data_IF_114437152967
#
_entry.id   IF_114437152967
#
_cell.length_a   1.000
_cell.length_b   1.000
_cell.length_c   1.000
_cell.angle_alpha   90.00
_cell.angle_beta   90.00
_cell.angle_gamma   90.00
#
_symmetry.space_group_name_H-M   'P 1'
#
loop_
_entity.id
_entity.type
_entity.pdbx_description
1 polymer ?
#
# COMPACT_ATOMS: atom_id res chain seq x y z
N UNK A 1 -5.26 -37.15 -10.88
CA UNK A 1 -4.67 -35.64 -11.03
C UNK A 1 -4.62 -35.15 -9.75
N UNK A 2 -3.45 -35.21 -8.90
CA UNK A 2 -4.00 -34.01 -7.35
C UNK A 2 -4.02 -32.75 -7.85
N UNK A 3 -5.57 -32.43 -7.47
CA UNK A 3 -5.61 -31.37 -7.68
C UNK A 3 -4.98 -30.43 -6.71
N UNK A 4 -3.88 -29.48 -7.38
CA UNK A 4 -3.20 -28.14 -6.94
C UNK A 4 -4.36 -27.19 -6.06
N UNK A 5 -4.08 -27.49 -4.44
CA UNK A 5 -4.28 -26.78 -3.53
C UNK A 5 -3.61 -25.04 -3.88
N UNK A 6 -5.15 -24.83 -4.29
CA UNK A 6 -4.55 -22.84 -4.58
C UNK A 6 -4.43 -22.58 -2.84
N UNK A 7 -3.42 -22.38 -2.02
CA UNK A 7 -3.12 -21.63 -0.83
C UNK A 7 -3.78 -20.71 -1.04
N UNK A 8 -5.13 -20.42 -0.34
CA UNK A 8 -5.87 -19.63 -0.33
C UNK A 8 -4.98 -19.22 1.62
N UNK A 9 -4.43 -18.24 1.27
CA UNK A 9 -3.81 -17.27 2.19
C UNK A 9 -5.13 -16.76 3.44
N UNK A 10 -5.95 -18.24 3.98
CA UNK A 10 -6.66 -17.39 5.03
C UNK A 10 -6.05 -16.45 5.39
N UNK A 11 -6.22 -14.96 5.09
CA UNK A 11 -5.86 -13.42 6.12
C UNK A 11 -6.80 -13.65 7.01
N UNK A 12 -6.07 -14.15 8.36
CA UNK A 12 -6.22 -14.04 9.58
C UNK A 12 -5.87 -12.44 9.86
N UNK A 13 -7.13 -11.51 9.80
CA UNK A 13 -6.83 -10.31 9.68
C UNK A 13 -6.29 -9.57 11.27
N UNK A 14 -5.38 -9.75 11.31
CA UNK A 14 -4.45 -8.99 11.98
C UNK A 14 -3.93 -7.97 11.32
N UNK A 15 -4.73 -6.56 11.31
CA UNK A 15 -3.96 -4.95 10.48
C UNK A 15 -2.93 -4.40 10.75
N UNK A 16 -1.86 -5.00 11.50
CA UNK A 16 -1.01 -4.81 11.24
C UNK A 16 0.11 -5.43 9.82
N UNK A 17 -1.02 -6.52 9.27
CA UNK A 17 -0.43 -6.83 7.91
C UNK A 17 -0.88 -6.13 6.94
N UNK A 18 -1.68 -4.99 6.70
CA UNK A 18 -2.42 -4.58 5.57
C UNK A 18 -1.93 -3.35 5.59
N UNK A 19 -1.03 -2.65 5.79
CA UNK A 19 0.58 -1.58 5.16
C UNK A 19 1.52 -2.13 4.93
N UNK A 20 2.15 -3.62 5.38
CA UNK A 20 3.44 -4.20 4.98
C UNK A 20 2.91 -4.80 3.71
N UNK A 21 1.58 -5.27 3.55
CA UNK A 21 0.62 -5.91 2.40
C UNK A 21 0.51 -4.43 1.15
N UNK A 22 0.46 -3.00 1.54
CA UNK A 22 0.49 -2.22 0.59
C UNK A 22 2.10 -1.99 0.08
N UNK A 23 2.82 -1.70 0.46
CA UNK A 23 4.39 -1.74 0.55
C UNK A 23 4.56 -2.54 -0.39
N UNK A 24 4.43 -4.41 -0.18
CA UNK A 24 4.31 -5.84 -1.26
C UNK A 24 3.71 -5.27 -2.75
N UNK A 25 2.76 -4.92 -2.55
CA UNK A 25 2.15 -4.95 -3.61
C UNK A 25 2.38 -3.59 -4.82
N UNK A 26 3.04 -2.44 -3.81
CA UNK A 26 3.62 -1.45 -5.32
C UNK A 26 4.62 -2.41 -5.38
N UNK A 27 5.46 -2.88 -4.92
CA UNK A 27 7.03 -3.39 -5.07
C UNK A 27 6.50 -5.44 -5.88
N UNK A 28 5.67 -5.39 -6.09
CA UNK A 28 4.53 -6.58 -7.22
C UNK A 28 4.12 -5.52 -8.36
N UNK A 29 3.34 -4.83 -8.34
CA UNK A 29 3.11 -3.76 -9.94
C UNK A 29 4.44 -3.16 -10.15
N UNK A 30 5.70 -2.53 -9.27
CA UNK A 30 6.97 -2.59 -9.96
C UNK A 30 7.65 -3.16 -10.71
N UNK A 31 7.31 -4.57 -10.29
CA UNK A 31 7.80 -5.89 -11.22
C UNK A 31 6.77 -5.96 -12.39
N UNK A 32 5.36 -6.09 -12.11
CA UNK A 32 4.85 -6.43 -13.41
C UNK A 32 5.38 -5.41 -14.44
N UNK A 33 5.30 -3.93 -14.21
CA UNK A 33 5.64 -2.72 -15.26
C UNK A 33 6.59 -3.21 -16.17
N UNK A 34 7.87 -3.06 -15.03
CA UNK A 34 9.33 -3.82 -15.69
C UNK A 34 9.64 -4.63 -16.63
N UNK A 35 8.57 -6.05 -16.25
CA UNK A 35 8.36 -7.31 -17.25
C UNK A 35 7.23 -6.67 -18.05
N UNK A 36 6.36 -6.03 -18.34
CA UNK A 36 5.62 -5.98 -19.46
C UNK A 36 6.04 -4.71 -20.54
N UNK A 37 6.92 -3.78 -19.82
CA UNK A 37 7.82 -3.24 -20.48
C UNK A 37 9.22 -4.16 -21.47
N UNK A 38 9.22 -4.60 -21.19
CA UNK A 38 10.30 -5.55 -21.73
C UNK A 38 9.63 -6.54 -22.84
N UNK A 39 8.25 -6.63 -22.57
CA UNK A 39 7.43 -7.64 -23.85
C UNK A 39 7.48 -6.26 -25.59
N UNK A 40 7.20 -6.82 -26.70
CA UNK A 40 7.31 -6.34 -27.75
C UNK A 40 5.51 -5.74 -27.89
N UNK A 41 5.38 -5.03 -28.85
CA UNK A 41 4.26 -4.52 -28.65
C UNK A 41 2.71 -5.36 -29.00
N UNK A 42 3.81 -6.50 -30.32
CA UNK A 42 2.86 -7.02 -30.43
C UNK A 42 2.37 -8.32 -29.58
N UNK A 43 3.10 -8.71 -28.58
CA UNK A 43 2.96 -9.82 -27.75
C UNK A 43 2.08 -8.99 -26.72
N UNK A 44 1.96 -7.79 -26.45
CA UNK A 44 0.83 -6.78 -25.52
C UNK A 44 -0.33 -6.82 -26.09
N UNK A 45 -0.77 -6.90 -27.48
CA UNK A 45 -1.47 -6.89 -28.62
C UNK A 45 -2.33 -8.59 -28.49
N UNK A 46 -1.56 -8.92 -28.31
CA UNK A 46 -2.09 -10.80 -28.19
C UNK A 46 -2.89 -10.47 -26.96
N UNK A 47 -2.27 -10.01 -25.69
CA UNK A 47 -2.94 -9.98 -24.26
C UNK A 47 -4.17 -9.56 -24.56
N UNK A 48 -4.33 -7.85 -25.09
CA UNK A 48 -5.06 -7.47 -25.14
C UNK A 48 -6.41 -8.11 -25.76
N UNK A 49 -6.29 -8.79 -27.04
CA UNK A 49 -6.99 -9.73 -28.07
C UNK A 49 -7.34 -10.84 -26.90
N UNK A 50 -7.00 -11.44 -26.27
CA UNK A 50 -7.09 -12.39 -25.62
C UNK A 50 -8.34 -12.12 -23.90
N UNK A 51 -7.78 -10.91 -23.81
CA UNK A 51 -8.96 -10.26 -22.49
C UNK A 51 -9.47 -9.81 -23.62
N UNK A 52 -9.85 -8.99 -23.95
CA UNK A 52 -11.54 -9.10 -25.21
C UNK A 52 -12.24 -9.60 -25.53
N UNK A 53 -11.85 -10.88 -25.67
CA UNK A 53 -12.95 -12.30 -26.10
C UNK A 53 -13.31 -12.77 -24.92
N UNK A 54 -12.70 -12.59 -23.45
CA UNK A 54 -12.73 -13.10 -22.22
C UNK A 54 -14.08 -12.37 -21.57
N UNK A 55 -14.94 -13.22 -20.77
CA UNK A 55 -16.41 -13.13 -19.97
C UNK A 55 -15.51 -12.09 -19.00
N UNK A 56 -16.55 -11.36 -18.19
CA UNK A 56 -16.26 -10.70 -16.78
C UNK A 56 -16.08 -11.60 -15.97
N UNK A 57 -16.29 -12.89 -15.33
CA UNK A 57 -15.83 -13.65 -14.75
C UNK A 57 -14.68 -14.38 -14.80
N UNK A 58 -14.04 -14.61 -16.25
CA UNK A 58 -13.10 -15.06 -16.68
C UNK A 58 -11.60 -13.79 -16.41
N UNK A 59 -12.13 -13.05 -16.72
CA UNK A 59 -11.13 -11.44 -16.01
C UNK A 59 -10.91 -11.63 -14.94
N UNK A 60 -12.18 -11.95 -13.72
CA UNK A 60 -11.67 -11.62 -12.62
C UNK A 60 -10.72 -12.76 -12.19
N UNK A 61 -10.72 -13.81 -12.32
CA UNK A 61 -9.60 -14.69 -12.27
C UNK A 61 -8.21 -14.75 -12.80
N UNK A 62 -7.56 -13.82 -12.92
CA UNK A 62 -6.48 -13.55 -13.92
C UNK A 62 -5.99 -11.62 -13.45
N UNK A 63 -6.80 -11.04 -12.76
CA UNK A 63 -6.53 -9.71 -12.04
C UNK A 63 -6.25 -10.06 -10.25
N UNK A 64 -5.40 -9.27 -10.02
CA UNK A 64 -5.77 -8.96 -8.65
C UNK A 64 -6.59 -8.62 -7.45
N UNK A 65 -7.15 -8.88 -6.68
CA UNK A 65 -8.35 -8.38 -5.58
C UNK A 65 -7.87 -7.31 -4.83
N UNK A 66 -6.87 -6.61 -5.08
CA UNK A 66 -6.73 -5.66 -3.92
C UNK A 66 -7.49 -4.37 -4.48
N UNK A 67 -7.90 -4.02 -5.57
CA UNK A 67 -8.77 -3.22 -6.32
C UNK A 67 -10.14 -3.63 -6.30
N UNK A 68 -11.44 -2.72 -6.61
CA UNK A 68 -12.78 -2.80 -7.05
C UNK A 68 -12.55 -4.14 -8.52
N UNK A 69 -12.85 -5.17 -8.55
CA UNK A 69 -12.46 -5.65 -9.58
C UNK A 69 -13.14 -5.26 -10.29
N UNK A 70 -14.75 -4.83 -10.20
CA UNK A 70 -15.81 -4.16 -11.48
C UNK A 70 -14.82 -3.23 -12.02
N UNK A 71 -14.45 -2.28 -11.62
CA UNK A 71 -13.48 -1.44 -11.91
C UNK A 71 -12.45 -1.92 -12.99
N UNK A 72 -11.22 -2.28 -12.43
CA UNK A 72 -10.60 -3.04 -13.26
C UNK A 72 -10.71 -3.13 -14.25
N UNK A 73 -11.77 -4.42 -14.72
CA UNK A 73 -12.62 -4.86 -15.54
C UNK A 73 -13.30 -4.16 -16.69
N UNK A 74 -13.83 -3.29 -16.15
CA UNK A 74 -14.08 -1.63 -16.69
C UNK A 74 -12.99 -1.04 -17.14
N UNK A 75 -11.72 -0.96 -16.86
CA UNK A 75 -10.60 0.26 -17.24
C UNK A 75 -9.53 -0.82 -18.16
N UNK A 76 -9.61 -2.67 -18.24
CA UNK A 76 -9.29 -3.58 -19.04
C UNK A 76 -10.42 -3.48 -20.37
N UNK A 77 -11.93 -3.15 -19.97
CA UNK A 77 -12.26 -3.74 -21.13
C UNK A 77 -11.79 -2.09 -22.08
N UNK A 78 -11.38 -0.87 -21.18
CA UNK A 78 -10.87 0.48 -22.79
C UNK A 78 -9.49 0.24 -23.31
N UNK A 79 -9.01 -0.92 -23.34
CA UNK A 79 -7.92 -1.48 -23.89
C UNK A 79 -7.84 -1.33 -25.36
N UNK A 80 -7.27 -0.41 -25.94
CA UNK A 80 -7.47 -0.54 -27.34
C UNK A 80 -6.12 -0.55 -28.09
N UNK A 81 -5.66 -1.39 -29.33
CA UNK A 81 -4.63 -1.43 -30.05
C UNK A 81 -4.00 -0.55 -30.51
N UNK A 82 -4.42 0.85 -30.54
CA UNK A 82 -4.30 1.88 -30.57
C UNK A 82 -3.53 3.18 -29.84
N UNK A 83 -3.75 2.72 -28.85
CA UNK A 83 -2.70 2.60 -27.05
C UNK A 83 -1.59 2.68 -27.54
N UNK A 84 -0.51 3.57 -26.78
CA UNK A 84 1.17 3.50 -26.92
C UNK A 84 1.41 2.62 -25.79
N UNK A 85 2.37 2.14 -26.26
CA UNK A 85 2.96 1.27 -25.31
C UNK A 85 3.23 1.16 -24.01
N UNK A 86 3.29 2.29 -23.11
CA UNK A 86 3.38 2.85 -21.71
C UNK A 86 1.90 2.78 -21.28
N UNK A 87 0.92 3.22 -22.24
CA UNK A 87 -0.69 3.31 -21.82
C UNK A 87 -1.13 2.00 -21.69
N UNK A 88 -0.55 0.71 -22.76
CA UNK A 88 -0.69 -1.08 -22.34
C UNK A 88 -0.64 -1.36 -21.70
N UNK A 89 1.21 -0.80 -21.41
CA UNK A 89 1.38 -1.26 -20.22
C UNK A 89 1.02 -0.97 -18.72
N UNK A 90 0.66 0.11 -18.54
CA UNK A 90 -0.08 0.13 -17.20
C UNK A 90 -1.84 0.09 -17.18
N UNK A 91 -2.17 -0.45 -18.26
CA UNK A 91 -3.70 -1.15 -17.89
C UNK A 91 -3.22 -2.53 -17.63
N UNK A 92 -1.91 -3.43 -18.60
CA UNK A 92 -2.07 -4.78 -18.25
C UNK A 92 -0.94 -4.74 -16.82
N UNK A 93 -0.86 -3.79 -16.38
CA UNK A 93 -0.29 -4.25 -14.96
C UNK A 93 -0.97 -4.35 -13.94
N UNK A 94 -2.52 -4.26 -13.92
CA UNK A 94 -3.72 -5.12 -13.07
C UNK A 94 -3.50 -6.00 -12.91
N UNK A 95 -3.49 -6.88 -14.23
CA UNK A 95 -3.03 -8.22 -14.09
C UNK A 95 -2.37 -9.24 -13.19
N UNK A 96 -2.68 -10.35 -12.71
CA UNK A 96 -2.10 -10.92 -11.59
C UNK A 96 -0.51 -10.85 -11.94
N UNK A 97 0.24 -11.25 -11.06
CA UNK A 97 1.77 -11.64 -11.51
C UNK A 97 1.79 -12.20 -11.88
N UNK A 98 1.01 -13.70 -11.73
CA UNK A 98 1.24 -14.75 -12.27
C UNK A 98 0.61 -15.27 -13.37
N UNK A 99 -0.45 -13.84 -14.00
CA UNK A 99 -0.70 -14.02 -15.38
C UNK A 99 0.68 -13.26 -16.11
N UNK A 100 1.07 -12.63 -15.46
CA UNK A 100 2.15 -12.07 -16.29
C UNK A 100 3.26 -13.05 -16.29
N UNK A 101 3.81 -13.33 -15.63
CA UNK A 101 4.87 -14.35 -15.26
C UNK A 101 4.47 -16.02 -16.60
N UNK A 102 3.07 -15.96 -16.80
CA UNK A 102 3.04 -17.10 -17.89
C UNK A 102 3.22 -16.47 -18.96
N UNK A 103 2.29 -14.92 -19.62
CA UNK A 103 2.64 -14.43 -20.90
C UNK A 103 4.64 -14.66 -20.45
N UNK A 104 5.56 -13.89 -20.15
CA UNK A 104 6.81 -13.51 -20.35
C UNK A 104 7.20 -15.16 -20.11
N UNK A 105 6.81 -15.92 -19.85
CA UNK A 105 7.00 -17.58 -19.99
C UNK A 105 6.78 -18.09 -21.61
N UNK A 106 5.74 -17.77 -21.82
CA UNK A 106 5.40 -17.93 -23.33
C UNK A 106 6.45 -16.81 -24.47
N UNK A 107 6.55 -15.74 -24.02
CA UNK A 107 7.29 -15.23 -24.66
C UNK A 107 8.64 -15.29 -24.33
N UNK A 108 9.11 -16.43 -23.98
CA UNK A 108 10.64 -16.98 -23.39
C UNK A 108 11.71 -15.64 -23.30
N UNK A 109 10.99 -14.73 -22.23
CA UNK A 109 12.12 -13.70 -21.75
C UNK A 109 12.33 -14.50 -20.34
N UNK A 110 13.81 -14.20 -19.87
CA UNK A 110 14.36 -14.01 -18.85
C UNK A 110 13.70 -12.90 -17.62
N UNK A 111 12.79 -13.49 -16.60
CA UNK A 111 12.11 -12.60 -15.42
C UNK A 111 13.15 -12.75 -13.97
N UNK A 112 13.49 -14.12 -13.98
CA UNK A 112 13.97 -14.49 -12.59
C UNK A 112 14.16 -13.82 -11.48
N UNK A 113 15.52 -12.88 -12.20
CA UNK A 113 15.92 -11.32 -11.18
C UNK A 113 15.25 -10.31 -10.68
N UNK A 114 13.62 -10.42 -11.37
CA UNK A 114 12.85 -9.59 -10.84
C UNK A 114 11.78 -10.08 -10.03
N UNK A 115 11.73 -11.57 -10.26
CA UNK A 115 10.52 -12.10 -9.25
C UNK A 115 11.47 -12.34 -8.23
N UNK A 116 12.48 -12.70 -8.07
CA UNK A 116 14.13 -12.48 -6.78
C UNK A 116 13.60 -11.26 -5.91
N UNK A 117 13.82 -10.22 -6.99
CA UNK A 117 13.63 -9.18 -6.52
C UNK A 117 12.58 -8.76 -5.49
N UNK A 118 11.25 -9.29 -6.08
CA UNK A 118 10.04 -9.26 -4.88
C UNK A 118 10.12 -10.41 -3.81
N UNK A 119 10.67 -11.35 -4.14
CA UNK A 119 11.06 -12.30 -2.54
C UNK A 119 12.07 -12.15 -1.84
N UNK A 120 13.14 -11.11 -2.48
CA UNK A 120 14.06 -10.15 -1.49
C UNK A 120 13.24 -9.02 -0.79
N UNK A 121 12.75 -8.22 -1.26
CA UNK A 121 11.86 -7.44 -0.67
C UNK A 121 10.69 -7.83 0.40
N UNK A 122 9.96 -8.91 0.39
CA UNK A 122 9.36 -9.65 1.09
C UNK A 122 9.84 -10.00 2.51
N UNK A 123 11.08 -10.44 2.54
CA UNK A 123 11.88 -10.93 3.35
C UNK A 123 12.66 -9.78 4.25
N UNK A 124 12.70 -8.33 3.48
CA UNK A 124 13.38 -7.55 3.64
C UNK A 124 12.11 -6.74 5.06
N UNK A 125 10.71 -6.87 4.16
CA UNK A 125 9.77 -6.55 5.12
C UNK A 125 9.09 -7.12 6.10
N UNK A 126 9.78 -8.50 6.06
CA UNK A 126 9.48 -9.61 7.31
C UNK A 126 10.27 -9.47 8.39
N UNK A 127 11.46 -8.65 8.19
CA UNK A 127 12.57 -8.28 9.31
C UNK A 127 12.30 -6.69 9.80
N UNK A 128 11.78 -6.25 8.70
CA UNK A 128 11.06 -4.75 9.48
C UNK A 128 10.03 -4.74 10.46
N UNK A 129 9.04 -5.86 10.23
CA UNK A 129 7.81 -6.53 11.25
C UNK A 129 8.70 -6.74 12.56
N UNK A 130 9.66 -7.50 12.12
CA UNK A 130 10.13 -7.84 13.70
C UNK A 130 10.78 -6.59 14.43
N UNK A 131 11.18 -5.94 13.43
CA UNK A 131 11.84 -4.36 14.66
C UNK A 131 10.72 -3.52 15.37
N UNK A 132 9.21 -3.99 14.92
CA UNK A 132 8.30 -3.22 15.14
C UNK A 132 8.00 -3.19 16.76
N UNK A 133 8.33 -4.30 17.17
CA UNK A 133 7.89 -5.18 18.68
C UNK A 133 8.34 -3.60 19.34
N UNK A 134 9.05 -2.62 19.15
CA UNK A 134 9.25 -2.06 20.36
C UNK A 134 8.51 -0.98 20.17
N UNK A 135 7.62 -0.59 19.23
CA UNK A 135 6.27 -0.03 19.16
C UNK A 135 4.93 -0.44 19.43
N UNK A 136 4.95 -2.08 19.15
CA UNK A 136 3.79 -3.11 18.92
C UNK A 136 2.26 -2.20 19.81
N UNK A 137 2.74 -1.90 20.71
CA UNK A 137 1.86 -1.34 22.06
C UNK A 137 1.17 -0.18 21.72
N UNK A 138 2.10 0.67 20.91
CA UNK A 138 1.33 1.68 20.45
C UNK A 138 0.75 1.56 19.57
N UNK A 139 1.00 0.94 18.40
CA UNK A 139 0.37 0.61 17.01
C UNK A 139 -0.76 -0.73 17.57
N UNK A 140 -1.02 -1.02 18.37
CA UNK A 140 -1.92 -2.16 18.39
C UNK A 140 -3.32 -1.01 18.73
N UNK A 141 -2.50 -0.25 19.69
CA UNK A 141 -3.47 0.60 20.10
C UNK A 141 -3.77 1.54 18.87
N UNK A 142 -3.40 1.90 18.23
CA UNK A 142 -4.07 2.89 16.78
C UNK A 142 -4.96 1.80 16.18
N UNK A 143 -4.53 0.39 15.73
CA UNK A 143 -5.52 -0.70 15.55
C UNK A 143 -6.84 -0.31 15.72
N UNK A 144 -6.94 -0.49 17.28
CA UNK A 144 -7.98 -0.37 18.38
C UNK A 144 -8.96 0.77 17.85
N UNK A 145 -8.28 1.85 17.62
CA UNK A 145 -9.43 3.10 17.92
C UNK A 145 -9.50 3.31 16.19
N UNK A 146 -10.93 3.37 16.86
CA UNK A 146 -12.52 3.38 16.04
C UNK A 146 -12.53 5.42 15.97
N UNK A 147 -12.69 6.55 15.36
CA UNK A 147 -13.03 7.82 15.53
C UNK A 147 -14.22 7.66 15.29
N UNK A 148 -15.21 8.56 16.03
CA UNK A 148 -16.63 9.04 15.93
C UNK A 148 -16.32 9.48 14.33
N UNK A 149 -17.55 9.53 13.88
CA UNK A 149 -17.82 10.41 12.63
C UNK A 149 -17.08 11.62 12.17
N UNK A 150 -15.89 11.82 11.37
CA UNK A 150 -15.41 13.30 11.37
C UNK A 150 -14.93 13.39 10.06
N UNK A 151 -14.93 14.97 9.37
CA UNK A 151 -14.89 15.52 8.18
C UNK A 151 -13.42 16.03 8.39
N UNK A 152 -13.06 16.42 9.40
CA UNK A 152 -11.59 17.45 9.56
C UNK A 152 -10.36 16.48 10.35
N UNK A 153 -9.37 17.32 9.84
CA UNK A 153 -8.03 16.20 10.38
C UNK A 153 -7.76 16.87 11.61
N UNK A 154 -7.89 17.90 11.79
CA UNK A 154 -7.71 18.30 13.94
C UNK A 154 -8.78 17.78 14.45
N UNK A 155 -9.63 17.52 14.14
CA UNK A 155 -10.88 16.32 14.97
C UNK A 155 -10.20 14.86 14.89
N UNK A 156 -10.14 14.39 13.92
CA UNK A 156 -9.44 12.86 13.90
C UNK A 156 -8.15 13.01 14.72
N UNK A 157 -7.25 14.23 14.58
CA UNK A 157 -5.88 14.01 15.33
C UNK A 157 -6.98 14.47 17.42
N UNK A 158 -7.74 14.92 17.48
CA UNK A 158 -7.76 15.57 18.80
C UNK A 158 -8.20 13.81 19.01
N UNK A 159 -9.24 13.20 18.01
CA UNK A 159 -9.62 12.25 19.10
C UNK A 159 -8.93 10.83 19.44
N UNK A 160 -8.03 10.58 18.37
CA UNK A 160 -7.09 10.10 18.51
C UNK A 160 -5.80 10.01 19.65
N UNK A 161 -5.67 11.59 20.19
CA UNK A 161 -5.11 12.04 21.48
C UNK A 161 -5.12 11.72 22.21
N UNK A 162 -6.64 11.68 22.45
CA UNK A 162 -7.21 11.85 23.57
C UNK A 162 -7.82 9.89 24.22
N UNK A 163 -7.69 9.30 23.01
CA UNK A 163 -7.91 7.74 22.96
C UNK A 163 -6.40 6.91 23.42
N UNK A 164 -5.08 7.46 23.22
CA UNK A 164 -3.70 7.27 23.01
C UNK A 164 -3.54 7.60 24.93
N UNK A 165 -3.76 8.27 25.43
CA UNK A 165 -3.97 9.23 26.53
C UNK A 165 -4.74 8.40 27.07
N UNK A 166 -5.71 8.13 27.15
CA UNK A 166 -6.67 6.80 27.92
C UNK A 166 -6.34 5.39 27.88
N UNK A 167 -5.61 4.88 26.87
CA UNK A 167 -5.33 3.39 26.41
C UNK A 167 -3.25 3.56 27.00
N UNK A 168 -2.81 4.63 27.11
CA UNK A 168 -1.53 4.61 26.95
C UNK A 168 -1.22 5.56 28.30
N UNK A 169 -1.44 5.27 29.45
CA UNK A 169 -1.66 6.04 30.53
C UNK A 169 -0.50 5.78 31.17
N UNK A 170 0.67 5.18 30.56
CA UNK A 170 1.78 4.98 31.17
C UNK A 170 2.97 5.76 30.28
N UNK A 171 2.55 6.06 29.13
CA UNK A 171 3.61 6.83 28.19
C UNK A 171 2.97 8.18 28.43
N UNK A 172 4.38 8.50 27.92
CA UNK A 172 4.62 10.53 27.91
C UNK A 172 3.49 10.54 26.14
N UNK A 173 2.75 11.60 26.45
CA UNK A 173 1.73 11.98 25.07
C UNK A 173 1.62 13.38 25.05
N UNK A 174 2.37 13.94 23.79
CA UNK A 174 1.97 15.41 23.60
C UNK A 174 1.61 16.01 22.35
N UNK A 175 0.69 16.77 22.29
CA UNK A 175 0.19 17.11 21.11
C UNK A 175 0.95 18.47 20.53
N UNK A 176 1.49 18.41 18.99
CA UNK A 176 1.91 19.64 18.09
C UNK A 176 3.39 19.83 18.49
N UNK A 177 3.64 19.15 19.29
CA UNK A 177 5.50 19.49 19.10
C UNK A 177 6.22 19.43 18.25
N UNK A 178 7.06 20.48 18.72
CA UNK A 178 8.24 21.26 17.82
C UNK A 178 9.68 19.76 17.67
N UNK A 179 9.26 19.16 16.42
CA UNK A 179 10.71 18.64 16.23
C UNK A 179 11.23 19.18 14.95
N UNK A 180 12.15 19.39 14.86
CA UNK A 180 13.42 19.69 12.86
C UNK A 180 12.48 21.40 12.91
N UNK A 181 12.05 22.29 13.36
CA UNK A 181 11.23 23.24 12.83
C UNK A 181 9.81 22.82 12.59
N UNK A 182 9.52 21.77 12.33
CA UNK A 182 8.16 21.65 12.36
C UNK A 182 7.26 20.92 13.72
N UNK A 183 5.97 21.12 13.11
CA UNK A 183 5.28 20.24 14.54
C UNK A 183 4.45 19.16 14.26
N UNK A 184 4.96 17.96 14.97
CA UNK A 184 4.37 16.99 14.83
C UNK A 184 2.87 17.12 15.85
N UNK A 185 2.10 15.99 15.11
CA UNK A 185 0.34 15.74 15.46
C UNK A 185 0.79 15.49 16.71
N UNK A 186 0.82 14.68 16.91
CA UNK A 186 1.29 13.31 18.79
C UNK A 186 2.84 13.32 18.82
N UNK A 187 3.61 13.17 19.81
CA UNK A 187 4.41 12.89 20.21
C UNK A 187 4.35 11.96 21.64
N UNK A 188 5.02 10.63 21.14
CA UNK A 188 5.02 9.29 22.85
C UNK A 188 6.47 9.69 23.12
N UNK A 189 7.05 10.23 24.38
CA UNK A 189 8.07 9.65 24.95
C UNK A 189 8.81 10.43 24.23
N UNK A 190 9.10 11.10 23.70
CA UNK A 190 9.96 12.13 22.88
C UNK A 190 10.82 10.88 21.94
N UNK A 191 10.12 9.82 21.10
CA UNK A 191 10.49 8.86 20.65
C UNK A 191 9.78 8.27 19.35
N UNK A 192 8.39 8.51 19.67
CA UNK A 192 7.84 8.18 18.63
C UNK A 192 6.65 8.90 18.29
N UNK A 193 6.75 9.76 16.57
CA UNK A 193 6.02 10.73 16.01
C UNK A 193 4.94 9.66 15.60
N UNK A 194 3.68 10.43 15.97
CA UNK A 194 2.12 10.42 15.09
C UNK A 194 2.08 11.68 14.57
N UNK A 195 1.68 11.68 13.18
CA UNK A 195 1.32 12.50 12.26
C UNK A 195 -0.17 11.47 11.36
N UNK A 196 -1.48 12.61 11.41
CA UNK A 196 -1.93 12.23 11.26
C UNK A 196 -3.04 12.74 9.55
N UNK A 197 -3.25 12.24 9.19
CA UNK A 197 -3.87 12.68 7.70
C UNK A 197 -5.17 12.22 7.37
N UNK A 198 -5.77 13.24 6.92
CA UNK A 198 -7.32 12.83 5.89
C UNK A 198 -7.35 13.18 4.85
N UNK A 199 -6.34 12.56 3.79
CA UNK A 199 -6.07 13.21 2.62
C UNK A 199 -7.17 13.20 1.37
N UNK A 200 -6.99 14.44 1.37
CA UNK A 200 -8.73 14.94 0.19
C UNK A 200 -8.13 14.72 -1.19
N UNK A 201 -6.47 14.63 -1.32
CA UNK A 201 -5.71 14.83 -2.77
C UNK A 201 -4.24 14.61 -2.36
N UNK A 202 -3.99 13.96 -3.74
CA UNK A 202 -2.86 13.57 -3.98
C UNK A 202 -1.37 14.94 -3.43
N UNK A 203 -1.22 16.45 -3.73
CA UNK A 203 -0.95 17.40 -3.04
C UNK A 203 -0.73 17.29 -1.47
N UNK A 204 -1.86 16.25 -0.53
CA UNK A 204 -1.79 16.02 0.72
C UNK A 204 -0.73 14.88 0.88
N UNK A 205 -1.29 14.25 0.07
CA UNK A 205 -0.06 13.16 0.35
C UNK A 205 1.57 13.73 0.41
N UNK A 206 1.78 14.35 -1.42
CA UNK A 206 3.24 14.72 -1.34
C UNK A 206 3.69 15.36 -0.25
N UNK A 207 2.79 16.60 0.60
CA UNK A 207 3.70 17.08 1.74
C UNK A 207 3.76 16.26 2.80
N UNK A 208 2.59 15.18 3.05
CA UNK A 208 2.80 14.34 4.02
C UNK A 208 4.31 13.19 3.80
N UNK A 209 4.94 13.25 2.88
CA UNK A 209 6.40 12.93 2.48
C UNK A 209 7.39 13.90 3.32
N UNK A 210 7.48 14.76 2.73
CA UNK A 210 8.11 16.03 3.02
C UNK A 210 8.43 15.61 4.67
N UNK A 211 7.30 15.63 5.03
CA UNK A 211 7.37 16.10 6.95
C UNK A 211 7.82 14.65 7.22
N UNK A 212 7.16 13.52 6.73
CA UNK A 212 7.74 12.04 7.42
C UNK A 212 9.57 12.06 6.94
N UNK A 213 9.88 12.51 6.20
CA UNK A 213 11.32 12.73 5.83
C UNK A 213 12.16 13.63 6.93
N UNK A 214 11.75 14.59 7.22
CA UNK A 214 12.48 15.51 8.55
C UNK A 214 11.91 15.09 9.63
N UNK A 215 10.95 14.25 9.73
CA UNK A 215 10.68 13.81 11.26
C UNK A 215 11.42 12.52 11.79
N UNK A 216 11.83 11.72 10.27
CA UNK A 216 12.28 10.28 10.51
C UNK A 216 13.87 10.51 10.90
N UNK A 217 14.13 11.59 10.90
CA UNK A 217 16.02 12.21 11.34
C UNK A 217 16.09 12.36 12.51
N UNK A 218 15.01 12.67 13.57
CA UNK A 218 14.53 13.02 15.06
C UNK A 218 14.09 12.10 15.70
N UNK A 219 13.87 11.51 15.15
CA UNK A 219 12.82 10.29 16.15
C UNK A 219 13.10 9.05 15.87
N UNK A 220 12.73 7.82 16.62
CA UNK A 220 13.16 6.43 16.54
C UNK A 220 12.36 5.88 15.99
N UNK A 221 11.01 6.59 15.36
CA UNK A 221 10.12 6.02 14.76
C UNK A 221 9.22 6.89 14.39
N UNK A 222 8.28 7.30 13.51
CA UNK A 222 7.03 7.48 12.94
C UNK A 222 6.20 7.11 12.64
N UNK A 223 4.91 7.00 12.90
CA UNK A 223 3.92 6.26 12.14
C UNK A 223 2.55 7.47 11.57
N UNK A 224 2.68 7.73 10.45
CA UNK A 224 1.39 8.27 9.38
C UNK A 224 0.15 7.53 9.57
N UNK A 225 -0.76 8.41 10.47
CA UNK A 225 -2.04 7.60 10.45
C UNK A 225 -3.08 8.49 9.58
N UNK A 226 -3.47 7.48 8.29
CA UNK A 226 -3.84 7.90 7.15
C UNK A 226 -5.38 7.41 7.11
N UNK A 227 -6.40 8.66 7.20
CA UNK A 227 -7.85 8.41 7.16
C UNK A 227 -8.02 8.31 5.83
N UNK A 228 -8.48 7.39 5.02
CA UNK A 228 -8.88 6.95 3.84
C UNK A 228 -9.92 6.44 3.21
N UNK A 229 -10.66 7.15 2.76
CA UNK A 229 -12.28 6.33 2.09
C UNK A 229 -12.15 5.66 1.18
N UNK A 230 -10.54 5.43 0.28
CA UNK A 230 -11.02 4.24 -0.89
C UNK A 230 -9.59 4.20 -0.86
N UNK A 231 -8.87 2.88 -1.65
CA UNK A 231 -8.14 2.20 -1.84
C UNK A 231 -7.68 2.98 -3.06
N UNK A 232 -6.47 3.78 -3.54
CA UNK A 232 -6.08 4.11 -4.67
C UNK A 232 -4.29 3.61 -5.22
N UNK A 233 -4.05 3.49 -6.15
CA UNK A 233 -2.60 3.35 -6.67
C UNK A 233 -1.82 4.38 -5.95
N UNK A 234 -2.19 5.69 -5.58
CA UNK A 234 -1.93 6.75 -5.18
C UNK A 234 -1.31 6.58 -3.93
N UNK A 235 -2.63 6.40 -3.52
CA UNK A 235 -1.97 6.17 -2.14
C UNK A 235 -1.17 5.06 -1.84
N UNK A 236 -1.17 3.95 -2.43
CA UNK A 236 -0.22 2.32 -2.27
C UNK A 236 0.98 3.16 -2.96
N UNK A 237 1.21 4.19 -3.53
CA UNK A 237 2.14 4.43 -4.06
C UNK A 237 3.50 5.36 -3.18
N UNK A 238 2.05 6.39 -2.51
CA UNK A 238 2.78 7.25 -1.41
C UNK A 238 3.45 6.67 -0.19
N UNK A 239 2.71 5.22 0.34
CA UNK A 239 2.71 4.53 1.58
C UNK A 239 4.33 3.79 1.28
N UNK A 240 4.49 3.46 0.27
CA UNK A 240 5.59 2.47 -0.03
C UNK A 240 7.24 3.93 -0.10
N UNK A 241 6.77 4.55 -0.70
CA UNK A 241 7.95 5.87 -0.55
C UNK A 241 7.94 6.27 0.52
N UNK A 242 6.99 6.44 1.51
CA UNK A 242 7.23 6.72 2.37
C UNK A 242 8.42 5.26 4.01
N UNK A 243 7.73 4.37 3.82
CA UNK A 243 7.66 3.37 4.45
C UNK A 243 9.52 2.66 3.84
N UNK A 244 10.14 3.46 2.71
CA UNK A 244 11.61 2.84 2.47
C UNK A 244 12.63 3.90 3.96
N UNK A 245 11.79 4.93 4.37
CA UNK A 245 12.66 4.58 5.79
C UNK A 245 12.66 3.66 6.62
N UNK A 246 13.60 3.40 7.36
CA UNK A 246 13.39 1.88 8.19
C UNK A 246 12.26 2.44 9.46
N UNK A 247 12.46 3.13 10.36
CA UNK A 247 11.90 4.05 11.32
C UNK A 247 10.46 4.21 10.92
N UNK A 248 9.96 4.43 9.58
CA UNK A 248 8.25 4.60 9.49
C UNK A 248 7.63 3.11 9.32
N UNK A 249 6.11 3.44 9.80
CA UNK A 249 5.02 2.40 9.34
C UNK A 249 3.92 3.46 9.65
N UNK A 250 3.04 3.28 7.98
CA UNK A 250 2.13 3.80 7.85
C UNK A 250 0.88 3.03 8.26
N UNK A 251 -0.20 3.43 9.25
CA UNK A 251 -1.15 2.80 9.37
C UNK A 251 -2.46 3.51 8.59
N UNK A 252 -3.04 2.96 7.54
CA UNK A 252 -4.13 3.28 6.86
C UNK A 252 -5.60 2.97 7.53
N UNK A 253 -6.09 3.59 7.68
CA UNK A 253 -7.78 2.89 8.34
C UNK A 253 -8.87 3.73 7.69
N UNK A 254 -9.80 3.10 7.11
CA UNK A 254 -10.99 3.33 7.09
C UNK A 254 -12.26 4.18 7.68
N UNK A 255 -12.30 5.17 7.53
CA UNK A 255 -13.25 6.02 8.61
C UNK A 255 -14.53 5.14 8.46
N UNK A 256 -15.58 4.89 9.26
CA UNK A 256 -16.88 5.05 9.31
C UNK A 256 -17.43 5.08 8.43
N UNK A 257 -18.30 4.07 7.58
CA UNK A 257 -18.99 5.02 6.33
C UNK A 257 -20.40 5.48 6.84
N UNK A 258 -21.11 6.13 5.80
CA UNK A 258 -22.78 6.36 6.40
C UNK A 258 -23.27 4.84 5.61
#
# INVERSE_FOLDING_TARGET
>A
MPKKEKRSYEVTEDLDDVTSWYSYLYKVHEVKVKLLKRLKVEILDEIIDEINNMEGEEIADIVDPLEDVDKIIKNLRKLDKDLKKDEKVEYLSFLSLDTIKSVCKRAKLPYSELVDEVEKYAKELEKKRKKFDKIKDVVDVIHEFQPIKEKKEKDLQLQLYQYLTAKLHKRTIETEKTIGGYKIDISIDDKIGIEVKYPKSNSDLQRLVGQIAVYSKYLDYVLPVIFAKKRSLDLVNFIYEIEKNDNVNAIVKKPEED
#
